data_IF_039704081177
#
_entry.id   IF_039704081177
#
_cell.length_a   1.000
_cell.length_b   1.000
_cell.length_c   1.000
_cell.angle_alpha   90.00
_cell.angle_beta   90.00
_cell.angle_gamma   90.00
#
_symmetry.space_group_name_H-M   'P 1'
#
loop_
_entity.id
_entity.type
_entity.pdbx_description
1 polymer ?
#
# COMPACT_ATOMS: atom_id res chain seq x y z
N UNK A 1 -6.05 28.04 10.31
CA UNK A 1 -3.80 28.12 10.32
C UNK A 1 -3.61 27.44 8.86
N UNK A 2 -2.56 27.58 8.27
CA UNK A 2 -2.65 27.29 6.65
C UNK A 2 -1.44 25.87 7.07
N UNK A 3 -1.46 25.73 8.63
CA UNK A 3 -0.50 24.40 8.55
C UNK A 3 -1.12 22.87 7.56
N UNK A 4 -1.59 22.60 7.31
CA UNK A 4 -2.41 21.40 6.47
C UNK A 4 -1.98 21.38 5.14
N UNK A 5 -1.76 22.72 4.32
CA UNK A 5 -1.52 22.77 3.07
C UNK A 5 0.10 22.73 3.03
N UNK A 6 0.89 23.46 3.85
CA UNK A 6 1.92 23.42 4.06
C UNK A 6 2.68 21.96 4.26
N UNK A 7 2.06 20.74 5.02
CA UNK A 7 2.12 19.25 5.32
C UNK A 7 1.76 18.61 4.06
N UNK A 8 0.71 19.08 3.32
CA UNK A 8 0.03 18.63 2.35
C UNK A 8 1.36 18.88 1.10
N UNK A 9 1.89 19.65 0.61
CA UNK A 9 2.73 20.40 0.17
C UNK A 9 4.24 19.71 0.03
N UNK A 10 4.25 19.31 1.67
CA UNK A 10 5.97 18.79 1.77
C UNK A 10 5.58 17.45 1.92
N UNK A 11 4.60 16.89 2.11
CA UNK A 11 4.33 15.53 1.82
C UNK A 11 4.28 15.22 0.57
N UNK A 12 3.98 15.81 -0.98
CA UNK A 12 3.97 15.37 -2.03
C UNK A 12 5.38 15.54 -2.91
N UNK A 13 5.86 16.65 -2.11
CA UNK A 13 7.26 16.68 -2.74
C UNK A 13 8.37 16.23 -2.13
N UNK A 14 8.62 15.17 -0.52
CA UNK A 14 9.18 14.66 -0.32
C UNK A 14 8.98 12.92 -1.19
N UNK A 15 7.97 12.86 -1.25
CA UNK A 15 7.10 11.23 -2.07
C UNK A 15 7.86 11.80 -3.72
N UNK A 16 7.87 12.61 -3.96
CA UNK A 16 8.80 12.79 -5.57
C UNK A 16 10.29 12.45 -5.28
N UNK A 17 10.81 13.27 -4.31
CA UNK A 17 12.14 13.09 -4.07
C UNK A 17 12.50 11.79 -3.49
N UNK A 18 11.74 10.95 -3.46
CA UNK A 18 11.61 9.51 -2.61
C UNK A 18 12.17 9.37 -1.19
N UNK A 19 12.11 10.21 -0.66
CA UNK A 19 12.22 10.36 0.95
C UNK A 19 10.90 9.84 1.48
N UNK A 20 10.67 8.60 0.99
CA UNK A 20 9.28 8.31 1.88
C UNK A 20 9.03 8.34 3.10
N UNK A 21 9.72 8.28 4.16
CA UNK A 21 9.91 8.43 5.65
C UNK A 21 9.66 9.65 6.34
N UNK A 22 10.25 11.04 5.42
CA UNK A 22 9.58 12.45 6.06
C UNK A 22 8.39 12.99 4.77
N UNK A 23 7.99 12.02 3.88
CA UNK A 23 6.65 12.19 2.78
C UNK A 23 5.68 11.57 3.74
N UNK A 24 5.91 10.52 4.54
CA UNK A 24 4.46 10.10 5.26
C UNK A 24 4.73 10.67 6.91
N UNK A 25 5.67 11.46 7.07
CA UNK A 25 5.48 12.15 8.76
C UNK A 25 4.79 13.45 8.03
N UNK A 26 4.69 14.05 7.07
CA UNK A 26 3.84 15.34 6.50
C UNK A 26 2.58 15.15 6.27
N UNK A 27 2.26 13.89 5.27
CA UNK A 27 0.98 13.27 5.59
C UNK A 27 0.33 13.16 6.52
N UNK A 28 1.08 12.26 7.56
CA UNK A 28 -0.03 11.91 9.05
C UNK A 28 -0.37 13.59 9.69
N UNK A 29 1.01 14.62 9.67
CA UNK A 29 0.77 15.80 10.46
C UNK A 29 -0.54 16.74 9.59
N UNK A 30 -0.56 16.20 8.58
CA UNK A 30 -1.49 17.45 7.15
C UNK A 30 -3.38 16.21 7.67
N UNK A 31 -3.39 15.06 8.04
CA UNK A 31 -4.36 14.68 8.71
C UNK A 31 -4.41 14.75 10.20
N UNK A 32 -3.75 15.28 11.33
CA UNK A 32 -4.30 15.43 12.25
C UNK A 32 -4.89 17.27 12.25
N UNK A 33 -4.43 17.50 10.99
CA UNK A 33 -5.36 19.20 11.34
C UNK A 33 -6.50 19.25 10.55
N UNK A 34 -7.77 19.77 11.43
CA UNK A 34 -8.71 20.01 10.81
C UNK A 34 -9.14 21.13 9.42
N UNK A 35 -7.99 21.94 9.47
CA UNK A 35 -8.42 23.21 8.11
C UNK A 35 -8.73 22.41 7.25
N UNK A 36 -9.42 23.64 6.23
CA UNK A 36 -9.69 23.30 5.18
C UNK A 36 -8.03 23.47 4.19
N UNK A 37 -7.94 22.31 3.31
CA UNK A 37 -6.98 22.13 2.61
C UNK A 37 -7.07 21.59 0.79
N UNK A 38 -6.36 22.07 0.09
CA UNK A 38 -6.74 21.91 -1.44
C UNK A 38 -7.13 19.99 -1.67
N UNK A 39 -6.19 18.70 -1.02
CA UNK A 39 -6.97 17.70 -0.91
C UNK A 39 -7.64 17.37 0.06
N UNK A 40 -8.51 16.77 0.31
CA UNK A 40 -9.76 15.96 0.69
C UNK A 40 -8.78 14.72 1.84
N UNK A 41 -9.15 14.47 2.76
CA UNK A 41 -8.35 13.72 3.80
C UNK A 41 -8.42 12.08 3.43
N UNK A 42 -9.37 12.18 2.74
CA UNK A 42 -9.18 10.39 1.95
C UNK A 42 -8.10 10.55 0.84
N UNK A 43 -7.84 11.80 0.05
CA UNK A 43 -7.19 12.16 -1.11
C UNK A 43 -5.37 12.05 -0.09
N UNK A 44 -5.84 12.49 0.81
CA UNK A 44 -4.48 12.04 1.62
C UNK A 44 -3.86 11.25 2.11
N UNK A 45 -4.95 10.06 2.70
CA UNK A 45 -5.26 8.46 2.83
C UNK A 45 -4.91 7.88 1.52
N UNK A 46 -4.94 8.07 0.61
CA UNK A 46 -4.62 7.93 -1.12
C UNK A 46 -2.93 7.96 -1.06
N UNK A 47 -2.85 8.95 -0.80
CA UNK A 47 -1.35 9.30 -1.30
C UNK A 47 -0.54 8.21 -0.06
N UNK A 48 -0.85 8.22 0.98
CA UNK A 48 0.00 7.62 2.32
C UNK A 48 -0.33 5.66 1.41
N UNK A 49 -1.30 5.25 0.88
CA UNK A 49 -1.32 4.17 0.60
C UNK A 49 -0.28 3.49 -0.81
N UNK A 50 -0.32 4.71 -1.98
CA UNK A 50 0.43 4.97 -2.84
C UNK A 50 1.68 4.77 -2.30
N UNK A 51 2.32 5.82 -1.38
CA UNK A 51 3.47 5.30 -1.00
C UNK A 51 3.84 4.24 -0.51
N UNK A 52 3.26 3.27 0.25
CA UNK A 52 3.69 2.03 0.59
C UNK A 52 4.00 1.27 -0.59
N UNK A 53 2.96 1.44 -1.70
CA UNK A 53 2.52 0.55 -3.18
C UNK A 53 4.22 1.26 -3.58
N UNK A 54 4.74 2.09 -4.04
CA UNK A 54 5.74 2.82 -4.54
C UNK A 54 6.91 2.44 -4.35
N UNK A 55 7.04 1.90 -2.58
CA UNK A 55 8.02 1.54 -1.96
C UNK A 55 7.59 -0.01 -2.03
N UNK A 56 7.09 -1.26 -2.74
CA UNK A 56 6.87 -2.32 -2.66
C UNK A 56 6.21 -2.96 -1.55
N UNK A 57 5.89 -2.08 -0.26
CA UNK A 57 5.40 -2.72 0.56
C UNK A 57 4.03 -3.08 0.21
N UNK A 58 3.58 -4.40 -0.29
CA UNK A 58 2.25 -4.24 -1.28
C UNK A 58 1.43 -4.69 -0.09
N UNK A 59 1.77 -5.32 1.15
CA UNK A 59 0.66 -5.60 2.56
C UNK A 59 0.24 -4.57 3.15
N UNK A 60 1.04 -3.37 3.23
CA UNK A 60 0.88 -2.76 3.91
C UNK A 60 0.01 -1.05 2.74
N UNK A 61 0.28 -1.15 1.73
CA UNK A 61 -0.17 -0.81 0.33
C UNK A 61 -2.02 -1.40 0.82
N UNK A 62 -1.67 -2.94 0.76
CA UNK A 62 -3.22 -3.40 0.39
C UNK A 62 -4.08 -2.87 1.53
N UNK A 63 -3.34 -3.14 2.54
CA UNK A 63 -4.48 -2.67 3.92
C UNK A 63 -4.87 -1.19 4.48
N UNK A 64 -3.60 -0.37 3.69
CA UNK A 64 -3.96 1.31 3.47
C UNK A 64 -5.60 1.25 2.72
N UNK A 65 -5.04 1.04 1.33
CA UNK A 65 -6.39 0.79 0.69
C UNK A 65 -7.96 0.27 1.18
N UNK A 66 -7.54 -1.02 1.73
CA UNK A 66 -8.95 -1.51 1.96
C UNK A 66 -9.23 -0.78 3.25
N UNK A 67 -8.37 0.17 4.01
CA UNK A 67 -8.82 0.91 4.90
C UNK A 67 -9.75 1.65 4.44
N UNK A 68 -8.86 2.35 3.44
CA UNK A 68 -9.84 3.56 3.01
C UNK A 68 -11.19 3.52 1.83
N UNK A 69 -11.48 2.27 1.65
CA UNK A 69 -12.56 2.25 1.26
C UNK A 69 -13.57 1.75 2.44
N UNK A 70 -13.25 1.84 4.10
CA UNK A 70 -14.57 1.78 4.96
C UNK A 70 -14.44 3.48 5.21
N UNK A 71 -14.30 4.06 4.65
CA UNK A 71 -14.78 5.86 4.54
C UNK A 71 -15.98 6.16 4.27
N UNK A 72 -17.01 6.43 4.95
CA UNK A 72 -18.03 6.72 4.97
C UNK A 72 -18.29 7.76 3.72
N UNK A 73 -18.80 7.99 2.76
CA UNK A 73 -19.14 8.83 1.75
C UNK A 73 -17.67 9.21 0.97
N UNK A 74 -17.37 8.01 0.64
CA UNK A 74 -16.03 8.38 -0.11
C UNK A 74 -16.12 8.70 -1.53
N UNK A 75 -15.29 9.95 -2.10
CA UNK A 75 -15.40 10.60 -3.41
C UNK A 75 -15.36 9.27 -4.73
N UNK A 76 -16.03 9.35 -5.57
CA UNK A 76 -16.69 8.41 -6.35
C UNK A 76 -15.23 7.89 -7.54
N UNK A 77 -14.55 9.13 -7.49
CA UNK A 77 -12.95 9.20 -8.12
C UNK A 77 -12.00 8.17 -7.29
N UNK A 78 -11.98 8.78 -5.74
CA UNK A 78 -10.98 8.59 -5.48
C UNK A 78 -11.72 6.39 -5.08
N UNK A 79 -12.90 6.22 -4.73
CA UNK A 79 -13.48 4.71 -4.70
C UNK A 79 -12.50 4.09 -5.70
N UNK A 80 -12.72 4.57 -7.08
CA UNK A 80 -12.89 3.71 -8.69
C UNK A 80 -11.01 3.67 -8.76
N UNK A 81 -10.29 5.01 -8.18
CA UNK A 81 -9.12 4.55 -8.22
C UNK A 81 -8.52 3.50 -7.22
N UNK A 82 -8.71 3.48 -6.05
CA UNK A 82 -8.66 2.80 -5.19
C UNK A 82 -8.69 1.41 -5.21
N UNK A 83 -10.07 0.73 -6.12
CA UNK A 83 -10.07 -0.21 -6.54
C UNK A 83 -9.36 -0.91 -7.76
N UNK A 84 -9.20 0.32 -8.32
CA UNK A 84 -8.28 0.09 -9.53
C UNK A 84 -6.56 -0.79 -9.12
N UNK A 85 -6.28 0.29 -8.06
CA UNK A 85 -4.83 -0.30 -7.34
C UNK A 85 -4.78 -1.27 -6.44
N UNK A 86 -5.56 -1.74 -5.79
CA UNK A 86 -5.92 -2.79 -5.15
C UNK A 86 -5.60 -4.13 -6.54
N UNK A 87 -6.80 -4.02 -7.55
CA UNK A 87 -6.64 -5.09 -8.56
C UNK A 87 -4.89 -5.39 -8.83
N UNK A 88 -4.16 -4.43 -9.20
CA UNK A 88 -3.39 -4.33 -9.56
C UNK A 88 -2.71 -5.06 -8.61
N UNK A 89 -2.14 -4.40 -7.52
CA UNK A 89 -1.37 -5.26 -6.27
C UNK A 89 -2.19 -6.65 -6.02
N UNK A 90 -3.06 -7.36 -6.31
CA UNK A 90 -3.32 -8.44 -6.19
C UNK A 90 -2.95 -9.13 -7.01
N UNK A 91 -2.95 -9.15 -8.16
CA UNK A 91 -1.57 -9.56 -9.57
C UNK A 91 -0.39 -9.12 -9.11
N UNK A 92 0.18 -8.12 -8.61
CA UNK A 92 1.78 -8.28 -8.42
C UNK A 92 2.30 -9.01 -7.94
N UNK A 93 1.09 -9.13 -6.28
CA UNK A 93 1.76 -9.98 -4.78
C UNK A 93 1.64 -11.16 -5.78
N UNK A 94 0.91 -12.22 -6.61
CA UNK A 94 0.51 -13.33 -7.10
C UNK A 94 2.01 -13.68 -7.71
N UNK A 95 2.09 -12.96 -8.77
CA UNK A 95 3.47 -12.86 -9.64
C UNK A 95 4.77 -12.65 -8.72
N UNK A 96 5.02 -12.57 -7.78
CA UNK A 96 5.99 -12.16 -6.96
C UNK A 96 6.52 -13.30 -5.74
N UNK A 97 5.41 -13.71 -5.57
CA UNK A 97 6.00 -14.87 -4.61
C UNK A 97 7.30 -15.69 -4.79
N UNK A 98 8.23 -15.83 -3.97
CA UNK A 98 9.49 -16.29 -4.04
C UNK A 98 9.18 -17.89 -4.18
N UNK A 99 10.09 -18.06 -5.02
CA UNK A 99 10.14 -19.84 -5.49
C UNK A 99 10.87 -21.19 -4.33
N UNK A 100 10.10 -20.21 -3.07
CA UNK A 100 10.88 -21.02 -1.75
C UNK A 100 9.75 -22.36 -1.05
N UNK A 101 8.52 -21.49 -1.51
CA UNK A 101 7.74 -22.23 -1.22
C UNK A 101 7.40 -23.92 -1.59
N UNK A 102 7.60 -23.94 -3.50
CA UNK A 102 7.16 -24.90 -3.98
C UNK A 102 8.60 -26.23 -3.87
N UNK A 103 9.90 -25.30 -3.58
CA UNK A 103 10.67 -26.66 -3.06
C UNK A 103 11.12 -27.62 -2.33
N UNK A 104 9.73 -27.81 -0.51
CA UNK A 104 9.82 -28.16 0.06
C UNK A 104 8.45 -29.95 0.25
N UNK A 105 7.92 -29.33 -0.80
CA UNK A 105 6.45 -29.97 -1.48
C UNK A 105 7.02 -31.09 -1.83
N UNK A 106 8.43 -31.10 -3.25
CA UNK A 106 8.47 -31.69 -3.70
C UNK A 106 9.91 -32.92 -3.23
N UNK A 107 10.35 -32.27 -2.20
CA UNK A 107 11.49 -33.47 -1.31
C UNK A 107 10.66 -34.19 -0.31
N UNK A 108 9.48 -33.73 -0.18
CA UNK A 108 8.98 -34.87 0.76
C UNK A 108 8.36 -36.07 0.20
N UNK A 109 7.83 -35.91 -0.75
CA UNK A 109 7.04 -36.98 -1.89
C UNK A 109 8.32 -37.69 -1.97
N UNK A 110 9.39 -36.74 -2.52
CA UNK A 110 10.43 -38.06 -3.31
C UNK A 110 11.03 -39.09 -2.01
N UNK A 111 10.85 -38.22 -0.86
CA UNK A 111 11.54 -39.25 0.09
C UNK A 111 10.64 -40.42 0.50
N UNK A 112 9.15 -40.38 0.54
CA UNK A 112 8.08 -41.65 1.08
C UNK A 112 8.40 -42.52 0.19
N UNK A 113 8.73 -42.44 -1.05
CA UNK A 113 9.21 -43.45 -2.11
C UNK A 113 10.64 -44.41 -2.41
N UNK A 114 11.01 -43.85 -1.48
CA UNK A 114 12.67 -44.60 -1.48
C UNK A 114 12.86 -45.81 -0.09
N UNK A 115 11.82 -45.84 0.52
CA UNK A 115 11.37 -46.49 1.58
C UNK A 115 10.72 -47.82 1.36
N UNK A 116 10.10 -47.94 0.02
CA UNK A 116 8.76 -49.17 -0.42
C UNK A 116 9.47 -50.28 -1.66
N UNK A 117 11.39 -50.11 -1.70
CA UNK A 117 11.81 -51.41 -2.29
C UNK A 117 13.29 -51.44 -2.08
N UNK A 118 13.61 -52.43 -1.45
CA UNK A 118 14.51 -53.20 -1.02
C UNK A 118 14.34 -54.15 0.65
#
# INVERSE_FOLDING_TARGET
CRAKEIHLRLGLMFKVNTDYKSSLKHFQLALIDCNPCTLSNAEIQFHIAHLYETQRKYHSAKEAYEQLLQTENLPAQVKATVLQQLGVIQVLGKFRMPLYLTGNLLINQKQVQIHGVQ
#
